data_IF_870974128204
#
_entry.id   IF_870974128204
#
_cell.length_a   1.000
_cell.length_b   1.000
_cell.length_c   1.000
_cell.angle_alpha   90.00
_cell.angle_beta   90.00
_cell.angle_gamma   90.00
#
_symmetry.space_group_name_H-M   'P 1'
#
loop_
_entity.id
_entity.type
_entity.pdbx_description
1 polymer ?
#
# COMPACT_ATOMS: atom_id res chain seq x y z
N UNK A 1 36.79 21.59 25.11
CA UNK A 1 38.06 21.48 24.14
C UNK A 1 38.21 20.25 23.51
N UNK A 2 38.02 19.73 22.46
CA UNK A 2 38.29 18.35 21.59
C UNK A 2 39.59 18.18 21.69
N UNK A 3 40.27 16.86 22.25
CA UNK A 3 41.30 16.69 22.46
C UNK A 3 41.54 15.73 21.56
N UNK A 4 43.13 15.80 20.30
CA UNK A 4 43.26 14.74 19.16
C UNK A 4 42.66 14.92 17.98
N UNK A 5 42.54 14.25 17.10
CA UNK A 5 41.93 14.83 15.59
C UNK A 5 40.29 14.07 16.02
N UNK A 6 39.68 14.41 17.29
CA UNK A 6 38.48 13.92 17.48
C UNK A 6 37.42 15.15 16.61
N UNK A 7 36.46 14.79 16.26
CA UNK A 7 35.03 15.54 15.80
C UNK A 7 34.79 16.23 17.22
N UNK A 8 34.36 17.25 16.65
CA UNK A 8 33.94 18.13 17.46
C UNK A 8 32.69 17.98 17.90
N UNK A 9 32.17 17.43 19.26
CA UNK A 9 30.73 17.02 19.51
C UNK A 9 29.74 17.94 19.02
N UNK A 10 28.50 17.70 18.59
CA UNK A 10 27.51 18.36 18.57
C UNK A 10 26.00 17.74 19.18
N UNK A 11 26.51 17.73 20.92
CA UNK A 11 25.68 17.24 21.98
C UNK A 11 24.20 17.71 21.64
N UNK A 12 23.00 17.17 21.48
CA UNK A 12 21.93 18.42 21.56
C UNK A 12 21.48 18.05 23.18
N UNK A 13 22.07 18.39 23.87
CA UNK A 13 21.73 18.63 25.43
C UNK A 13 21.28 19.88 26.46
N UNK A 14 21.07 20.93 24.68
CA UNK A 14 20.96 21.83 25.32
C UNK A 14 20.33 22.50 26.17
N UNK A 15 19.32 21.93 26.53
CA UNK A 15 18.28 22.26 27.54
C UNK A 15 18.39 21.37 28.71
N UNK A 16 17.52 21.90 29.82
CA UNK A 16 17.60 20.94 31.48
C UNK A 16 17.15 19.35 30.72
N UNK A 17 17.36 18.79 29.75
CA UNK A 17 16.66 17.22 29.49
C UNK A 17 17.13 16.59 30.64
N UNK A 18 17.71 16.14 31.62
CA UNK A 18 17.68 15.45 32.92
C UNK A 18 15.73 15.26 33.27
N UNK A 19 15.32 16.83 33.12
CA UNK A 19 14.08 16.72 33.62
C UNK A 19 12.97 16.18 32.34
N UNK A 20 13.47 15.44 31.30
CA UNK A 20 12.49 15.00 30.35
C UNK A 20 13.21 13.85 30.06
N UNK A 21 13.46 13.08 30.82
CA UNK A 21 14.22 11.73 30.35
C UNK A 21 12.82 10.96 30.63
N UNK A 22 12.74 10.17 29.09
CA UNK A 22 11.38 9.06 29.20
C UNK A 22 12.64 7.89 29.09
N UNK A 23 11.86 7.05 30.26
CA UNK A 23 12.62 5.78 30.48
C UNK A 23 11.28 4.76 29.96
N UNK A 24 11.76 3.74 29.93
CA UNK A 24 11.24 2.48 29.48
C UNK A 24 10.81 1.35 30.56
N UNK A 25 10.81 1.51 31.66
CA UNK A 25 10.51 0.15 32.39
C UNK A 25 9.22 0.00 32.52
N UNK A 26 7.99 0.55 31.63
CA UNK A 26 6.65 -0.04 31.40
C UNK A 26 6.91 -0.28 30.44
N UNK A 27 7.75 -0.37 29.65
CA UNK A 27 7.57 -1.50 28.15
C UNK A 27 6.82 -2.75 28.62
N UNK A 28 7.41 -3.46 29.05
CA UNK A 28 6.60 -5.06 29.51
C UNK A 28 5.13 -4.97 29.75
N UNK A 29 4.40 -4.04 31.02
CA UNK A 29 3.57 -3.65 31.31
C UNK A 29 2.94 -3.19 30.17
N UNK A 30 2.76 -1.97 29.16
CA UNK A 30 2.50 -1.58 27.79
C UNK A 30 2.55 -3.16 26.66
N UNK A 31 3.05 -3.71 27.21
CA UNK A 31 2.88 -4.66 25.68
C UNK A 31 1.79 -5.95 26.41
N UNK A 32 1.81 -6.51 28.48
CA UNK A 32 0.60 -6.65 28.76
C UNK A 32 -0.66 -6.16 28.39
N UNK A 33 -0.88 -4.69 28.85
CA UNK A 33 -1.90 -3.87 28.39
C UNK A 33 -2.35 -4.24 27.21
N UNK A 34 -1.71 -3.94 25.79
CA UNK A 34 -2.04 -4.11 24.42
C UNK A 34 -2.27 -5.75 24.45
N UNK A 35 -2.03 -6.89 24.81
CA UNK A 35 -1.90 -7.99 24.63
C UNK A 35 -3.51 -8.58 25.30
N UNK A 36 -4.04 -8.11 26.30
CA UNK A 36 -5.12 -8.07 26.87
C UNK A 36 -6.20 -7.62 25.98
N UNK A 37 -6.30 -5.74 25.54
CA UNK A 37 -7.10 -5.15 25.13
C UNK A 37 -7.44 -6.00 23.37
N UNK A 38 -6.23 -6.34 23.08
CA UNK A 38 -6.43 -7.52 21.78
C UNK A 38 -7.05 -8.41 22.04
N UNK A 39 -7.38 -9.09 23.24
CA UNK A 39 -8.10 -10.66 23.51
C UNK A 39 -9.83 -10.14 23.76
N UNK A 40 -9.82 -9.08 24.98
CA UNK A 40 -10.82 -8.68 25.23
C UNK A 40 -11.98 -8.10 23.51
N UNK A 41 -10.71 -7.44 22.94
CA UNK A 41 -11.53 -6.93 21.58
C UNK A 41 -11.90 -8.36 20.75
N UNK A 42 -11.28 -9.40 20.88
CA UNK A 42 -11.50 -10.69 20.12
C UNK A 42 -12.97 -11.23 20.11
N UNK A 43 -13.37 -11.36 21.53
CA UNK A 43 -14.12 -11.58 22.27
C UNK A 43 -15.75 -10.83 21.89
N UNK A 44 -15.43 -9.74 22.04
CA UNK A 44 -16.44 -8.86 21.56
C UNK A 44 -16.88 -8.48 20.29
N UNK A 45 -16.32 -8.91 19.42
CA UNK A 45 -16.38 -8.99 17.85
C UNK A 45 -16.54 -10.15 17.27
N UNK A 46 -16.35 -11.15 18.15
CA UNK A 46 -17.12 -12.44 17.51
C UNK A 46 -18.28 -12.53 16.65
N UNK A 47 -17.94 -13.28 15.57
CA UNK A 47 -17.21 -13.70 14.93
C UNK A 47 -16.35 -13.03 14.13
N UNK A 48 -16.18 -11.82 14.01
CA UNK A 48 -15.72 -10.71 12.90
C UNK A 48 -13.91 -11.15 13.08
N UNK A 49 -13.12 -10.66 12.55
CA UNK A 49 -11.50 -10.56 12.77
C UNK A 49 -11.12 -9.23 13.11
N UNK A 50 -10.50 -9.50 14.16
CA UNK A 50 -9.61 -8.68 14.91
C UNK A 50 -8.73 -7.60 14.25
N UNK A 51 -8.00 -8.22 13.27
CA UNK A 51 -7.40 -6.90 12.16
C UNK A 51 -8.09 -6.00 11.98
N UNK A 52 -9.09 -6.31 11.72
CA UNK A 52 -9.90 -5.17 11.61
C UNK A 52 -10.68 -5.15 9.36
N UNK A 53 -10.93 -3.78 9.37
CA UNK A 53 -11.83 -4.25 7.66
C UNK A 53 -10.43 -3.93 6.69
N UNK A 54 -10.93 -5.06 5.83
CA UNK A 54 -10.38 -5.07 4.74
C UNK A 54 -9.52 -3.71 3.98
N UNK A 55 -8.08 -3.93 4.02
CA UNK A 55 -7.08 -2.75 3.01
C UNK A 55 -6.80 -2.79 1.54
N UNK A 56 -6.90 -2.16 0.54
CA UNK A 56 -6.73 -2.18 -0.87
C UNK A 56 -4.91 -2.54 -0.46
N UNK A 57 -4.58 -2.85 -1.65
CA UNK A 57 -3.04 -2.76 -2.17
C UNK A 57 -2.53 -1.31 -2.24
N UNK A 58 -1.58 -0.52 -2.05
CA UNK A 58 -1.38 0.54 -2.68
C UNK A 58 0.55 0.76 -2.43
N UNK A 59 0.92 1.43 -3.15
CA UNK A 59 2.35 1.35 -3.75
C UNK A 59 3.02 2.44 -3.00
N UNK A 60 3.87 2.93 -2.63
CA UNK A 60 5.04 4.15 -2.03
C UNK A 60 5.48 4.85 -3.25
N UNK A 61 4.91 6.04 -2.52
CA UNK A 61 5.07 7.58 -3.36
C UNK A 61 6.05 7.59 -4.19
N UNK A 62 7.93 7.52 -3.43
CA UNK A 62 8.83 7.86 -4.22
C UNK A 62 9.34 6.68 -5.37
N UNK A 63 10.31 7.11 -6.10
CA UNK A 63 11.15 6.14 -6.89
C UNK A 63 11.89 5.00 -5.75
N UNK A 64 12.28 5.76 -5.01
CA UNK A 64 12.79 4.47 -4.04
C UNK A 64 11.95 3.41 -3.30
N UNK A 65 10.49 3.50 -3.71
CA UNK A 65 9.24 2.73 -2.48
C UNK A 65 8.55 2.45 -3.25
N UNK A 66 8.27 2.72 -4.53
CA UNK A 66 7.06 2.60 -5.37
C UNK A 66 7.30 1.07 -5.36
N UNK A 67 8.00 0.31 -5.59
CA UNK A 67 8.20 -1.64 -5.70
C UNK A 67 7.99 -1.93 -4.61
N UNK A 68 7.39 -1.13 -3.34
CA UNK A 68 7.32 -1.65 -1.97
C UNK A 68 5.70 -1.89 -2.19
N UNK A 69 4.72 -3.07 -1.73
CA UNK A 69 3.55 -2.72 -1.84
C UNK A 69 3.28 -3.02 -0.18
N UNK A 70 1.73 -1.79 0.38
CA UNK A 70 1.83 -1.97 1.25
C UNK A 70 0.13 -2.21 1.52
N UNK A 71 -0.34 -2.16 2.95
CA UNK A 71 -1.87 -1.66 3.09
C UNK A 71 -2.01 -0.27 3.49
N UNK A 72 -3.38 -0.22 2.43
CA UNK A 72 -3.36 1.48 2.54
C UNK A 72 -4.39 1.49 3.40
N UNK A 73 -4.88 3.31 2.99
CA UNK A 73 -5.88 3.49 4.20
C UNK A 73 -7.59 2.92 3.63
N UNK A 74 -8.15 2.94 2.44
CA UNK A 74 -9.41 2.22 2.04
C UNK A 74 -9.60 2.06 0.25
N UNK A 75 -10.24 1.37 -0.10
CA UNK A 75 -10.80 1.43 -1.50
C UNK A 75 -11.24 2.50 -1.92
N UNK A 76 -11.07 2.61 -3.18
CA UNK A 76 -11.66 4.09 -3.66
C UNK A 76 -13.07 3.50 -4.42
N UNK A 77 -13.44 4.67 -4.55
CA UNK A 77 -14.68 5.07 -4.91
C UNK A 77 -14.67 3.95 -6.53
N UNK A 78 -14.14 4.28 -7.18
CA UNK A 78 -13.99 3.57 -8.64
C UNK A 78 -13.87 2.02 -8.42
N UNK A 79 -12.60 1.67 -7.52
CA UNK A 79 -12.49 -0.05 -7.44
C UNK A 79 -14.14 -0.57 -7.07
N UNK A 80 -14.80 -0.05 -5.75
CA UNK A 80 -15.52 -0.56 -5.37
C UNK A 80 -17.00 -0.46 -5.87
N UNK A 81 -17.31 0.64 -7.05
CA UNK A 81 -17.85 0.65 -8.47
C UNK A 81 -17.96 -0.51 -9.13
N UNK A 82 -16.42 -0.66 -9.60
CA UNK A 82 -16.23 -2.25 -10.77
C UNK A 82 -16.33 -3.16 -9.89
N UNK A 83 -15.94 -3.19 -8.50
CA UNK A 83 -16.38 -4.70 -7.92
C UNK A 83 -17.90 -5.05 -7.42
N UNK A 84 -19.10 -4.10 -8.30
CA UNK A 84 -20.22 -3.96 -7.87
C UNK A 84 -20.28 -3.78 -5.77
N UNK A 85 -19.84 -3.25 -5.52
CA UNK A 85 -19.94 -3.36 -3.88
C UNK A 85 -20.19 -1.75 -3.72
N UNK A 86 -21.90 -1.42 -3.24
CA UNK A 86 -22.17 -0.01 -2.70
C UNK A 86 -21.00 0.72 -1.50
N UNK A 87 -20.65 1.90 -1.77
CA UNK A 87 -20.18 2.54 -0.60
C UNK A 87 -20.52 3.00 0.38
N UNK A 88 -21.94 2.35 0.69
CA UNK A 88 -22.33 2.48 2.09
C UNK A 88 -22.20 0.93 3.02
N UNK A 89 -22.55 -0.24 1.96
CA UNK A 89 -22.27 -1.14 2.18
C UNK A 89 -20.98 -1.37 2.56
N UNK A 90 -20.05 -0.88 1.75
CA UNK A 90 -18.85 -1.65 2.07
C UNK A 90 -18.41 -1.35 3.34
N UNK A 91 -18.22 -0.62 4.13
CA UNK A 91 -18.21 -0.24 5.97
C UNK A 91 -18.88 -1.46 6.44
N UNK A 92 -20.10 -1.93 5.96
CA UNK A 92 -21.03 -2.48 7.31
C UNK A 92 -20.51 -4.35 6.74
N UNK A 93 -19.65 -4.82 5.69
CA UNK A 93 -18.99 -6.04 5.42
C UNK A 93 -17.64 -6.20 5.61
N UNK A 94 -17.09 -5.08 6.80
CA UNK A 94 -15.61 -4.35 6.96
C UNK A 94 -14.68 -4.51 5.97
N UNK A 95 -14.84 -3.70 4.88
CA UNK A 95 -14.39 -3.29 3.68
C UNK A 95 -14.30 -1.30 4.17
N UNK A 96 -12.83 -1.38 4.27
CA UNK A 96 -12.28 0.26 4.70
C UNK A 96 -12.33 0.86 3.69
N UNK A 97 -12.92 2.28 3.20
CA UNK A 97 -13.38 3.37 2.02
C UNK A 97 -12.28 4.35 2.31
N UNK A 98 -11.59 4.89 0.91
CA UNK A 98 -11.25 6.28 1.37
C UNK A 98 -11.40 6.96 -0.25
N UNK A 99 -12.50 8.03 0.08
CA UNK A 99 -12.73 8.89 -1.28
C UNK A 99 -11.68 9.48 -2.03
N UNK A 100 -10.68 9.88 -0.89
CA UNK A 100 -9.81 10.76 -1.70
C UNK A 100 -8.81 10.24 -2.18
N UNK A 101 -8.47 8.50 -2.47
CA UNK A 101 -7.87 8.21 -3.44
C UNK A 101 -8.38 7.86 -4.65
N UNK A 102 -7.30 8.46 -6.13
CA UNK A 102 -7.64 8.17 -7.00
C UNK A 102 -6.85 7.22 -8.09
N UNK A 103 -6.94 6.42 -8.72
CA UNK A 103 -6.26 5.43 -10.08
C UNK A 103 -5.92 6.15 -10.74
N UNK A 104 -4.76 5.66 -10.92
CA UNK A 104 -4.13 6.68 -12.17
C UNK A 104 -3.63 5.59 -13.29
N UNK A 105 -3.29 3.90 -12.91
CA UNK A 105 -3.07 3.01 -13.45
C UNK A 105 -3.62 1.45 -13.19
N UNK A 106 -4.25 1.41 -14.47
CA UNK A 106 -4.91 0.32 -14.84
C UNK A 106 -4.54 -0.83 -14.35
N UNK A 107 -3.47 -1.57 -13.55
CA UNK A 107 -2.95 -2.73 -12.83
C UNK A 107 -3.41 -2.76 -11.80
N UNK A 108 -3.25 -1.13 -10.68
CA UNK A 108 -3.39 -1.00 -9.57
C UNK A 108 -5.13 -0.77 -9.24
N UNK A 109 -5.58 -0.47 -10.32
CA UNK A 109 -6.94 -0.34 -9.97
C UNK A 109 -7.73 -2.20 -10.12
N UNK A 110 -7.17 -2.81 -11.19
CA UNK A 110 -7.49 -4.21 -11.82
C UNK A 110 -6.88 -5.35 -10.26
N UNK A 111 -5.82 -5.13 -9.45
CA UNK A 111 -5.44 -5.74 -8.44
C UNK A 111 -6.65 -5.71 -7.40
N UNK A 112 -6.99 -4.58 -7.38
CA UNK A 112 -7.75 -4.40 -6.03
C UNK A 112 -9.23 -4.39 -6.01
N UNK A 113 -9.87 -4.15 -7.56
CA UNK A 113 -10.56 -4.85 -7.62
C UNK A 113 -10.86 -6.47 -7.40
N UNK A 114 -10.07 -7.24 -8.13
CA UNK A 114 -9.73 -8.75 -7.63
C UNK A 114 -9.74 -9.10 -6.21
N UNK A 115 -9.12 -8.30 -5.43
CA UNK A 115 -8.75 -8.36 -3.82
C UNK A 115 -10.23 -8.19 -3.15
N UNK A 116 -11.13 -7.12 -4.07
CA UNK A 116 -12.61 -7.22 -3.60
C UNK A 116 -13.35 -8.28 -3.76
N UNK A 117 -13.22 -8.89 -4.73
CA UNK A 117 -13.79 -10.10 -5.59
C UNK A 117 -13.63 -11.02 -4.66
N UNK A 118 -12.26 -11.54 -4.34
CA UNK A 118 -11.50 -12.26 -3.28
C UNK A 118 -12.20 -12.72 -2.05
N UNK A 119 -12.18 -11.12 -1.77
CA UNK A 119 -12.91 -10.95 0.26
C UNK A 119 -14.38 -11.21 0.23
N UNK A 120 -15.56 -10.88 -1.18
CA UNK A 120 -16.61 -11.26 -0.81
C UNK A 120 -17.19 -12.48 -1.24
N UNK A 121 -16.07 -13.30 -1.98
CA UNK A 121 -16.36 -15.19 -1.86
C UNK A 121 -15.57 -15.61 -0.82
N UNK A 122 -15.08 -14.85 -0.17
CA UNK A 122 -14.40 -15.39 1.53
C UNK A 122 -15.02 -14.99 2.54
N UNK A 123 -15.90 -14.23 2.24
CA UNK A 123 -17.03 -13.57 3.35
C UNK A 123 -17.98 -14.00 4.02
N UNK A 124 -18.30 -14.64 4.81
CA UNK A 124 -19.69 -15.11 5.48
C UNK A 124 -20.28 -14.15 6.06
N UNK A 125 -21.94 -14.12 6.48
CA UNK A 125 -22.63 -13.13 6.19
C UNK A 125 -23.55 -13.18 6.83
N UNK A 126 -23.83 -13.54 8.30
CA UNK A 126 -24.81 -13.86 9.11
C UNK A 126 -26.08 -12.84 9.10
N UNK A 127 -27.46 -13.90 8.97
CA UNK A 127 -28.46 -12.76 9.08
C UNK A 127 -28.55 -12.49 10.00
N UNK A 128 -29.48 -10.87 10.25
CA UNK A 128 -29.44 -10.15 11.19
C UNK A 128 -30.51 -10.55 12.03
N UNK A 129 -31.01 -11.67 12.30
CA UNK A 129 -32.02 -12.22 12.71
C UNK A 129 -31.81 -13.84 12.52
N UNK A 130 -31.39 -14.69 13.22
CA UNK A 130 -30.88 -16.10 12.88
C UNK A 130 -32.03 -16.77 11.96
N UNK A 131 -33.87 -16.58 12.69
CA UNK A 131 -34.89 -17.11 12.04
C UNK A 131 -35.12 -17.23 10.58
N UNK A 132 -34.31 -15.64 10.15
CA UNK A 132 -34.95 -15.44 8.82
C UNK A 132 -33.53 -14.56 8.60
N UNK A 133 -32.94 -15.59 7.55
CA UNK A 133 -32.26 -14.98 6.44
C UNK A 133 -32.96 -14.31 5.42
N UNK A 134 -32.27 -13.69 4.79
CA UNK A 134 -32.38 -12.72 3.71
C UNK A 134 -31.88 -12.78 2.48
N UNK A 135 -31.61 -12.28 1.02
CA UNK A 135 -30.60 -12.34 -0.17
C UNK A 135 -29.31 -11.66 0.57
N UNK A 136 -28.61 -12.50 0.44
CA UNK A 136 -27.12 -11.91 0.86
C UNK A 136 -26.46 -12.79 2.10
N UNK A 137 -27.08 -12.96 3.14
CA UNK A 137 -27.14 -14.27 4.35
C UNK A 137 -25.90 -15.31 3.69
N UNK A 138 -25.13 -16.31 4.40
CA UNK A 138 -24.60 -17.29 4.35
C UNK A 138 -25.51 -18.68 4.48
N UNK A 139 -25.30 -19.38 3.73
CA UNK A 139 -26.20 -20.96 4.40
C UNK A 139 -25.37 -21.70 5.64
N UNK A 140 -26.93 -22.23 5.94
CA UNK A 140 -26.72 -22.90 7.35
C UNK A 140 -25.43 -23.27 7.85
N UNK A 141 -24.90 -24.25 6.67
CA UNK A 141 -23.65 -24.95 6.68
C UNK A 141 -21.95 -24.15 7.47
N UNK A 142 -22.35 -22.95 6.37
CA UNK A 142 -20.92 -22.17 6.18
C UNK A 142 -21.26 -21.26 7.61
N UNK A 143 -22.16 -21.07 8.18
CA UNK A 143 -22.56 -20.33 9.65
C UNK A 143 -22.39 -21.49 10.94
N UNK A 144 -22.39 -22.69 10.97
CA UNK A 144 -21.78 -23.65 11.71
C UNK A 144 -20.23 -23.58 11.10
N UNK A 145 -19.70 -23.54 10.89
CA UNK A 145 -18.23 -23.51 10.41
C UNK A 145 -17.53 -22.78 10.71
N UNK A 146 -17.91 -21.38 10.87
CA UNK A 146 -17.32 -20.22 10.31
C UNK A 146 -16.87 -19.66 11.68
N UNK A 147 -15.56 -19.44 11.69
CA UNK A 147 -14.32 -19.46 13.03
C UNK A 147 -13.99 -18.36 12.64
N UNK A 148 -13.28 -17.70 13.95
CA UNK A 148 -12.55 -16.34 13.96
C UNK A 148 -11.22 -16.31 13.30
N UNK A 149 -11.20 -15.97 12.10
CA UNK A 149 -9.94 -15.67 11.41
C UNK A 149 -8.88 -14.97 12.60
N UNK A 150 -7.82 -15.73 13.18
CA UNK A 150 -6.41 -15.51 13.73
C UNK A 150 -5.15 -14.75 12.87
N UNK A 151 -5.21 -14.09 12.83
CA UNK A 151 -4.10 -13.20 12.35
C UNK A 151 -4.42 -12.19 11.62
N UNK A 152 -3.30 -12.13 10.33
CA UNK A 152 -3.76 -10.79 9.17
C UNK A 152 -4.54 -11.78 8.30
N UNK A 153 -5.44 -11.49 7.58
CA UNK A 153 -6.26 -12.39 6.76
C UNK A 153 -6.20 -11.53 4.98
N UNK A 154 -6.17 -12.49 4.23
CA UNK A 154 -5.41 -11.75 3.15
C UNK A 154 -3.60 -10.83 3.14
N UNK A 155 -2.89 -11.42 3.49
CA UNK A 155 -1.66 -10.70 3.45
C UNK A 155 -1.39 -9.82 2.10
N UNK A 156 -0.84 -9.21 1.99
CA UNK A 156 -0.13 -8.15 1.39
C UNK A 156 1.00 -9.09 0.73
N UNK A 157 1.22 -9.96 0.16
CA UNK A 157 3.00 -10.70 -0.30
C UNK A 157 3.35 -9.80 -1.23
N UNK A 158 4.62 -10.08 -1.25
CA UNK A 158 5.55 -9.35 -2.56
C UNK A 158 5.72 -10.75 -3.15
N UNK A 159 5.30 -10.63 -4.31
CA UNK A 159 5.63 -12.02 -5.27
C UNK A 159 7.10 -11.57 -5.55
N UNK A 160 8.15 -12.61 -5.57
CA UNK A 160 9.58 -12.31 -6.13
C UNK A 160 9.07 -12.90 -7.82
N UNK A 161 9.80 -11.90 -8.54
CA UNK A 161 9.35 -12.38 -10.36
C UNK A 161 10.75 -13.26 -10.20
N UNK A 162 9.95 -14.77 -11.32
CA UNK A 162 11.15 -15.62 -11.14
C UNK A 162 11.11 -15.41 -12.73
N UNK A 163 12.75 -15.26 -12.85
CA UNK A 163 13.24 -15.07 -13.92
C UNK A 163 13.91 -16.20 -14.62
N UNK A 164 13.22 -16.28 -15.98
CA UNK A 164 13.41 -17.33 -16.64
C UNK A 164 14.85 -17.17 -18.01
N UNK A 165 15.54 -18.22 -17.86
CA UNK A 165 17.12 -18.05 -18.25
C UNK A 165 16.57 -18.80 -20.01
N UNK A 166 16.83 -17.19 -20.69
CA UNK A 166 16.70 -16.91 -22.25
C UNK A 166 18.02 -16.90 -22.71
N UNK A 167 17.87 -17.42 -23.81
CA UNK A 167 19.02 -17.27 -24.89
C UNK A 167 18.97 -16.46 -25.28
N UNK A 168 20.44 -15.75 -25.56
CA UNK A 168 21.13 -14.27 -25.65
C UNK A 168 20.72 -14.20 -27.17
N UNK A 169 19.53 -13.15 -27.76
CA UNK A 169 19.61 -12.50 -28.85
C UNK A 169 20.62 -11.96 -29.35
N UNK A 170 21.07 -11.80 -31.20
CA UNK A 170 22.21 -10.84 -31.36
C UNK A 170 21.71 -9.40 -30.86
N UNK A 171 20.76 -9.15 -31.22
CA UNK A 171 20.04 -7.74 -30.14
C UNK A 171 20.48 -7.31 -29.29
N UNK A 172 20.11 -8.44 -28.05
CA UNK A 172 21.13 -7.73 -26.66
C UNK A 172 22.32 -7.91 -26.96
N UNK A 173 23.09 -8.60 -27.86
CA UNK A 173 24.63 -8.55 -27.46
C UNK A 173 24.92 -7.29 -28.17
N UNK A 174 24.06 -6.78 -29.57
CA UNK A 174 24.39 -5.34 -30.07
C UNK A 174 24.27 -3.94 -29.02
N UNK A 175 22.79 -4.18 -28.41
CA UNK A 175 22.60 -3.52 -27.38
C UNK A 175 23.63 -2.63 -26.38
N UNK A 176 24.30 -1.48 -26.88
CA UNK A 176 25.49 -0.96 -25.98
C UNK A 176 24.12 0.19 -24.33
N UNK A 177 24.08 -0.65 -23.62
CA UNK A 177 23.25 -0.43 -22.74
C UNK A 177 23.71 1.05 -21.84
N UNK A 178 25.16 1.02 -21.77
CA UNK A 178 26.00 2.23 -20.85
C UNK A 178 25.57 3.46 -21.53
N UNK A 179 26.19 3.70 -23.04
CA UNK A 179 25.85 4.32 -23.97
C UNK A 179 23.89 5.25 -23.73
N UNK A 180 23.21 3.83 -24.14
CA UNK A 180 22.16 4.09 -24.07
C UNK A 180 21.88 5.29 -22.78
N UNK A 181 22.03 4.71 -21.60
CA UNK A 181 21.74 5.74 -20.21
C UNK A 181 22.09 6.90 -20.55
N UNK A 182 23.40 6.99 -21.21
CA UNK A 182 24.34 8.42 -21.07
C UNK A 182 23.39 9.51 -21.98
N UNK A 183 23.09 9.04 -23.12
CA UNK A 183 22.17 9.85 -24.26
C UNK A 183 20.90 9.92 -23.56
N UNK A 184 19.90 9.10 -22.77
CA UNK A 184 18.50 9.38 -22.09
C UNK A 184 18.73 10.69 -21.40
N UNK A 185 20.08 10.33 -20.43
CA UNK A 185 20.48 12.00 -19.65
C UNK A 185 20.93 13.00 -19.72
N UNK A 186 21.28 12.82 -21.19
CA UNK A 186 21.32 14.33 -22.31
C UNK A 186 20.42 14.50 -22.94
N UNK A 187 19.33 13.85 -23.35
CA UNK A 187 17.87 13.75 -23.93
C UNK A 187 17.14 14.45 -22.39
N UNK A 188 16.71 13.95 -21.43
CA UNK A 188 16.27 14.64 -20.22
C UNK A 188 16.61 16.31 -20.44
N UNK A 189 18.19 16.16 -20.41
CA UNK A 189 19.21 17.78 -19.71
C UNK A 189 18.57 18.72 -20.63
N UNK A 190 18.70 18.53 -22.18
CA UNK A 190 18.97 19.70 -22.92
C UNK A 190 16.94 19.68 -23.68
N UNK A 191 16.26 18.88 -23.15
CA UNK A 191 14.89 18.57 -23.89
C UNK A 191 14.23 20.23 -23.98
N UNK A 192 14.26 21.28 -22.45
CA UNK A 192 13.90 22.62 -23.07
C UNK A 192 14.51 23.36 -24.05
N UNK A 193 15.78 23.22 -24.09
CA UNK A 193 16.74 24.07 -24.90
C UNK A 193 16.46 23.56 -26.49
N UNK A 194 16.54 22.02 -26.72
CA UNK A 194 15.79 22.03 -28.09
C UNK A 194 14.65 22.26 -28.78
N UNK A 195 13.82 22.17 -27.62
CA UNK A 195 12.15 23.07 -27.74
C UNK A 195 11.88 24.19 -27.92
N UNK A 196 13.26 25.26 -27.15
CA UNK A 196 13.11 26.43 -27.53
C UNK A 196 13.61 26.56 -28.74
N UNK A 197 15.49 25.78 -29.50
CA UNK A 197 15.70 26.07 -30.35
C UNK A 197 14.75 25.97 -31.73
N UNK A 198 13.91 24.49 -31.42
CA UNK A 198 13.15 24.62 -32.78
C UNK A 198 11.82 25.66 -33.01
N UNK A 199 11.44 26.22 -31.49
CA UNK A 199 10.43 27.18 -31.83
C UNK A 199 10.63 28.44 -32.39
N UNK A 200 11.99 28.61 -32.19
CA UNK A 200 12.83 30.09 -32.59
C UNK A 200 13.22 29.58 -34.34
N UNK A 201 13.94 28.85 -34.44
CA UNK A 201 13.85 28.42 -35.77
C UNK A 201 12.56 28.54 -36.52
N UNK A 202 11.14 27.80 -35.93
CA UNK A 202 10.14 27.93 -37.10
C UNK A 202 9.83 29.34 -36.66
N UNK A 203 9.98 30.53 -36.20
CA UNK A 203 10.04 31.92 -35.89
C UNK A 203 10.60 32.96 -37.15
N UNK A 204 11.54 32.14 -36.98
CA UNK A 204 12.55 33.32 -38.21
C UNK A 204 12.23 32.34 -39.28
N UNK A 205 11.55 31.05 -39.30
CA UNK A 205 11.24 30.70 -40.97
C UNK A 205 9.77 31.51 -41.41
N UNK A 206 9.26 31.92 -40.03
CA UNK A 206 7.66 32.68 -40.70
C UNK A 206 7.52 33.75 -41.01
N UNK A 207 9.31 34.55 -39.96
CA UNK A 207 9.75 36.10 -40.49
C UNK A 207 10.21 36.27 -42.00
N UNK A 208 10.59 34.87 -42.45
CA UNK A 208 11.22 34.95 -43.69
C UNK A 208 10.40 35.24 -45.12
#
# INVERSE_FOLDING_TARGET
>A
MVKHNNVIPNGHFKKHWQNYVKTWFNQPARKTRRRVARQKKAVKIFPRPTAGPLRPVVHGQTLKYNMKLRAGKGFSLEELKAAGIPKKLAPTIGISVDHRRKNRSLEGLQANVQRLKTYKAKLVVFPRRAKKSKAGDSAPEELATATQVQGPYMPILREKPSVELVKITEEMKSFKAYNKLRVERTNVRHFGARLKKAAEAEKEEKTK
#
